data_IF_869950195499
#
_entry.id   IF_869950195499
#
_cell.length_a   1.000
_cell.length_b   1.000
_cell.length_c   1.000
_cell.angle_alpha   90.00
_cell.angle_beta   90.00
_cell.angle_gamma   90.00
#
_symmetry.space_group_name_H-M   'P 1'
#
loop_
_entity.id
_entity.type
_entity.pdbx_description
1 polymer ?
#
# COMPACT_ATOMS: atom_id res chain seq x y z
N UNK A 1 -15.55 -24.46 -0.83
CA UNK A 1 -14.93 -23.58 -0.24
C UNK A 1 -15.43 -22.16 -0.57
N UNK A 2 -16.43 -21.78 0.48
CA UNK A 2 -17.13 -20.68 0.37
C UNK A 2 -16.02 -19.41 0.83
N UNK A 3 -15.27 -19.23 -0.60
CA UNK A 3 -14.56 -17.88 0.00
C UNK A 3 -15.71 -16.91 -0.58
N UNK A 4 -16.51 -16.73 0.32
CA UNK A 4 -17.27 -15.58 1.08
C UNK A 4 -16.47 -14.27 1.46
N UNK A 5 -16.35 -13.60 0.33
CA UNK A 5 -15.64 -12.30 0.47
C UNK A 5 -15.31 -11.61 1.99
N UNK A 6 -14.29 -12.50 2.23
CA UNK A 6 -13.57 -11.59 3.46
C UNK A 6 -13.26 -10.23 2.87
N UNK A 7 -14.37 -9.14 2.67
CA UNK A 7 -14.42 -7.92 2.73
C UNK A 7 -13.88 -7.22 4.32
N UNK A 8 -12.26 -7.31 4.06
CA UNK A 8 -11.75 -6.68 5.11
C UNK A 8 -11.98 -4.62 5.32
N UNK A 9 -13.06 -4.96 6.02
CA UNK A 9 -13.14 -3.47 6.68
C UNK A 9 -12.64 -2.78 6.68
N UNK A 10 -11.40 -2.04 5.82
CA UNK A 10 -10.31 -1.28 6.48
C UNK A 10 -10.90 0.14 6.84
N UNK A 11 -10.56 0.85 8.22
CA UNK A 11 -10.82 1.68 8.40
C UNK A 11 -10.54 3.02 7.42
N UNK A 12 -11.19 4.09 8.09
CA UNK A 12 -10.78 5.43 6.92
C UNK A 12 -9.09 5.99 6.80
N UNK A 13 -9.04 5.38 7.99
CA UNK A 13 -7.20 5.86 8.56
C UNK A 13 -5.94 4.94 7.16
N UNK A 14 -6.48 3.00 7.27
CA UNK A 14 -5.81 2.58 6.68
C UNK A 14 -6.01 2.91 5.05
N UNK A 15 -7.54 3.27 5.06
CA UNK A 15 -7.50 3.81 2.93
C UNK A 15 -6.83 4.86 2.90
N UNK A 16 -6.79 6.01 3.61
CA UNK A 16 -5.75 7.22 3.48
C UNK A 16 -4.66 6.89 3.37
N UNK A 17 -4.23 5.77 3.89
CA UNK A 17 -2.69 5.14 3.82
C UNK A 17 -2.71 4.55 2.42
N UNK A 18 -3.26 3.93 2.74
CA UNK A 18 -3.08 2.56 0.87
C UNK A 18 -3.05 3.80 -0.38
N UNK A 19 -4.03 4.68 -0.39
CA UNK A 19 -4.60 6.32 -1.26
C UNK A 19 -2.89 6.56 -1.44
N UNK A 20 -2.29 7.51 -0.46
CA UNK A 20 -1.22 7.80 -0.39
C UNK A 20 0.25 7.38 -0.64
N UNK A 21 -0.21 5.96 -0.13
CA UNK A 21 1.17 5.16 -0.57
C UNK A 21 0.82 4.73 -2.20
N UNK A 22 0.05 4.98 -2.54
CA UNK A 22 -0.71 4.24 -4.09
C UNK A 22 0.18 5.90 -5.26
N UNK A 23 0.06 7.17 -4.57
CA UNK A 23 0.81 8.13 -4.71
C UNK A 23 1.78 8.29 -4.96
N UNK A 24 2.27 8.12 -3.73
CA UNK A 24 3.95 7.79 -3.77
C UNK A 24 4.30 7.38 -4.54
N UNK A 25 4.02 6.14 -4.71
CA UNK A 25 4.95 4.87 -5.67
C UNK A 25 4.28 4.59 -7.32
N UNK A 26 3.07 5.63 -7.45
CA UNK A 26 2.58 6.18 -8.73
C UNK A 26 2.30 4.42 -9.63
N UNK A 27 1.77 3.59 -8.66
CA UNK A 27 0.80 2.24 -8.73
C UNK A 27 -0.31 1.86 -7.83
N UNK A 28 -0.99 1.23 -8.57
CA UNK A 28 -1.88 0.57 -7.43
C UNK A 28 -1.07 -0.62 -5.94
N UNK A 29 -1.38 -0.02 -5.20
CA UNK A 29 -1.00 -1.10 -4.25
C UNK A 29 -1.79 -1.47 -3.78
N UNK A 30 -2.94 -1.90 -4.09
CA UNK A 30 -4.33 -2.47 -3.17
C UNK A 30 -4.02 -4.27 -3.25
N UNK A 31 -3.18 -4.20 -3.73
CA UNK A 31 -3.34 -5.88 -4.01
C UNK A 31 -1.87 -5.70 -3.18
N UNK A 32 -0.84 -5.38 -2.97
CA UNK A 32 0.48 -5.78 -2.63
C UNK A 32 0.26 -6.07 -1.30
N UNK A 33 1.39 -6.61 -0.33
CA UNK A 33 1.73 -6.97 0.92
C UNK A 33 2.19 -5.63 1.68
N UNK A 34 1.84 -5.73 3.23
CA UNK A 34 2.53 -4.34 3.66
C UNK A 34 4.04 -4.16 3.66
N UNK A 35 4.50 -4.95 3.79
CA UNK A 35 5.86 -5.09 3.65
C UNK A 35 6.68 -5.02 2.25
N UNK A 36 6.55 -5.23 0.94
CA UNK A 36 6.56 -5.02 -0.12
C UNK A 36 5.90 -3.02 -0.41
N UNK A 37 4.92 -2.86 0.29
CA UNK A 37 4.56 -1.19 -0.08
C UNK A 37 5.79 -0.47 0.96
N UNK A 38 6.65 -0.96 2.33
CA UNK A 38 7.64 -0.40 2.79
C UNK A 38 8.83 -0.67 2.08
N UNK A 39 9.33 -1.37 1.58
CA UNK A 39 10.23 -1.94 0.89
C UNK A 39 10.21 -0.50 -0.08
N UNK A 40 9.51 -0.38 -0.51
CA UNK A 40 9.64 0.44 -1.92
C UNK A 40 9.30 2.23 -1.62
N UNK A 41 9.19 2.04 -0.52
CA UNK A 41 8.40 3.51 0.14
C UNK A 41 10.31 4.10 0.66
N UNK A 42 10.77 2.83 1.18
CA UNK A 42 12.26 2.73 1.81
C UNK A 42 13.18 3.26 0.47
N UNK A 43 13.38 2.60 -0.84
CA UNK A 43 13.77 2.99 -1.53
C UNK A 43 13.38 4.40 -2.42
N UNK A 44 12.31 4.49 -2.43
CA UNK A 44 12.06 6.23 -3.03
C UNK A 44 12.44 7.02 -2.15
N UNK A 45 13.07 6.48 -0.62
CA UNK A 45 13.55 7.75 -0.12
C UNK A 45 14.84 8.20 -0.02
N UNK A 46 15.16 6.93 -0.01
CA UNK A 46 17.04 6.39 -0.69
C UNK A 46 17.24 7.14 -1.98
N UNK A 47 16.68 6.90 -2.98
CA UNK A 47 16.61 7.88 -4.60
C UNK A 47 16.63 9.03 -4.37
N UNK A 48 15.94 9.70 -3.46
CA UNK A 48 15.46 11.00 -3.41
C UNK A 48 16.97 11.78 -2.83
N UNK A 49 17.60 10.95 -1.79
CA UNK A 49 18.88 11.70 -0.88
C UNK A 49 20.26 11.53 -1.98
N UNK A 50 20.05 11.20 -3.07
CA UNK A 50 21.46 11.33 -4.16
C UNK A 50 20.72 12.58 -5.18
#
# INVERSE_FOLDING_TARGET
MNEQEKTIFMSEQEKTLLFKTSIILRKDTSTMSLNDIIEELVNVIESKKR
#
